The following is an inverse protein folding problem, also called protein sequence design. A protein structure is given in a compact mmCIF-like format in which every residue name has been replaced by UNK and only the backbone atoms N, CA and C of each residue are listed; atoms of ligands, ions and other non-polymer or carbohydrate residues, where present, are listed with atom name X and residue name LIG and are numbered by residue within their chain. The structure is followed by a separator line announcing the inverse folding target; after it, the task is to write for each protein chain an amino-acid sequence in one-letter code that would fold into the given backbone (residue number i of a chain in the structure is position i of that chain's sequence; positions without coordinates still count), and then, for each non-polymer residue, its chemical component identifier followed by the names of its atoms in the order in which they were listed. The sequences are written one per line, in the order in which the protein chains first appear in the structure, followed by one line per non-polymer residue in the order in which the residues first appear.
data_IF_762713328207
#
_entry.id   IF_762713328207
#
_cell.length_a   1.000
_cell.length_b   1.000
_cell.length_c   1.000
_cell.angle_alpha   90.00
_cell.angle_beta   90.00
_cell.angle_gamma   90.00
#
_symmetry.space_group_name_H-M   'P 1'
#
loop_
_entity.id
_entity.type
_entity.pdbx_description
1 polymer ?
#
# COMPACT_ATOMS: atom_id res chain seq x y z
N UNK A 1 11.61 -17.60 -16.81
CA UNK A 1 11.86 -17.19 -15.61
C UNK A 1 11.88 -15.88 -15.51
N UNK A 2 12.30 -14.96 -15.88
CA UNK A 2 12.35 -13.99 -15.33
C UNK A 2 11.18 -12.80 -15.03
N UNK A 3 10.45 -13.43 -15.95
CA UNK A 3 8.68 -12.84 -16.02
C UNK A 3 7.99 -13.07 -15.16
N UNK A 4 8.24 -14.07 -14.06
CA UNK A 4 7.21 -14.27 -12.81
C UNK A 4 8.10 -13.77 -12.05
N UNK A 5 9.32 -12.81 -11.87
CA UNK A 5 9.69 -12.24 -10.93
C UNK A 5 8.90 -10.56 -10.79
N UNK A 6 9.09 -10.21 -12.07
CA UNK A 6 8.48 -8.89 -12.38
C UNK A 6 6.86 -9.27 -12.34
N UNK A 7 6.38 -9.86 -11.75
CA UNK A 7 4.82 -10.24 -11.32
C UNK A 7 4.70 -10.28 -9.91
N UNK A 8 5.27 -10.56 -8.83
CA UNK A 8 5.45 -10.74 -7.83
C UNK A 8 5.29 -9.47 -7.36
N UNK A 9 4.26 -9.49 -5.59
CA UNK A 9 4.29 -8.29 -5.43
C UNK A 9 5.82 -8.21 -4.42
N UNK A 10 6.45 -6.93 -4.72
CA UNK A 10 7.90 -6.76 -3.70
C UNK A 10 8.03 -6.46 -2.46
N UNK A 11 8.62 -7.13 -1.73
CA UNK A 11 8.66 -7.19 -0.28
C UNK A 11 8.83 -5.18 0.10
N UNK A 12 8.67 -5.07 0.89
CA UNK A 12 9.14 -3.55 1.56
C UNK A 12 10.55 -4.26 2.78
N UNK A 13 11.51 -3.78 2.12
CA UNK A 13 12.45 -4.29 3.00
C UNK A 13 12.77 -3.80 4.56
N UNK A 14 12.43 -2.13 4.34
CA UNK A 14 12.30 -1.40 6.06
C UNK A 14 11.33 -0.52 5.62
N UNK A 15 11.09 -0.21 7.29
CA UNK A 15 10.18 1.03 7.72
C UNK A 15 11.19 1.64 8.32
N UNK A 16 11.03 2.67 8.78
CA UNK A 16 11.57 3.38 9.25
C UNK A 16 10.40 4.93 9.55
N UNK A 17 10.43 6.20 10.72
CA UNK A 17 9.72 7.26 9.97
C UNK A 17 10.16 7.65 9.28
N UNK A 18 9.12 8.70 8.31
CA UNK A 18 9.32 8.99 7.35
C UNK A 18 10.38 8.53 6.19
N UNK A 19 10.17 7.29 5.89
CA UNK A 19 10.92 6.34 5.14
C UNK A 19 11.08 4.92 5.30
N UNK A 20 10.43 4.74 3.67
CA UNK A 20 10.18 3.17 3.34
C UNK A 20 11.32 2.81 2.19
N UNK A 21 11.84 1.48 2.15
CA UNK A 21 12.26 1.15 1.26
C UNK A 21 11.94 -0.82 0.58
N UNK A 22 11.55 -0.66 -1.00
CA UNK A 22 11.34 -1.69 -1.31
C UNK A 22 11.76 -2.37 -2.03
N UNK A 23 12.01 -3.77 -1.79
CA UNK A 23 12.83 -4.57 -2.59
C UNK A 23 13.03 -4.52 -4.46
N UNK A 24 14.11 -4.25 -4.69
CA UNK A 24 13.93 -4.05 -6.70
C UNK A 24 13.57 -2.79 -6.98
N UNK A 25 13.64 -1.79 -5.72
CA UNK A 25 13.47 -0.10 -6.17
C UNK A 25 14.65 0.60 -5.64
N UNK A 26 15.23 1.73 -6.38
CA UNK A 26 16.58 1.76 -6.25
C UNK A 26 15.85 3.61 -5.43
N UNK A 27 14.70 3.56 -5.38
CA UNK A 27 14.05 4.86 -4.60
C UNK A 27 13.88 4.42 -2.90
N UNK A 28 14.05 5.50 -2.25
CA UNK A 28 13.94 5.56 -0.67
C UNK A 28 12.49 6.62 -0.74
N UNK A 29 11.61 6.01 -0.14
CA UNK A 29 9.99 7.02 -0.25
C UNK A 29 10.01 7.12 0.80
N UNK A 30 9.12 8.30 0.89
CA UNK A 30 8.38 8.79 2.37
C UNK A 30 7.16 7.97 2.79
N UNK A 31 6.37 7.82 1.69
CA UNK A 31 5.28 7.23 1.87
C UNK A 31 5.23 6.49 0.21
N UNK A 32 4.76 4.98 0.08
CA UNK A 32 4.58 4.55 -0.75
C UNK A 32 2.99 3.44 -1.94
N UNK A 33 3.00 3.68 -2.22
CA UNK A 33 1.79 2.44 -3.23
C UNK A 33 2.90 1.22 -3.57
N UNK A 34 2.84 0.04 -3.32
CA UNK A 34 2.89 -1.06 -3.76
C UNK A 34 2.04 -2.01 -4.72
N UNK A 35 2.64 -2.86 -5.90
CA UNK A 35 1.86 -3.85 -6.15
C UNK A 35 2.74 -4.81 -6.99
N UNK A 36 2.09 -5.99 -7.28
CA UNK A 36 2.56 -6.98 -8.24
C UNK A 36 3.43 -6.63 -9.27
N UNK A 37 4.69 -6.79 -8.98
CA UNK A 37 5.54 -5.73 -10.16
C UNK A 37 5.92 -4.50 -10.05
N UNK A 38 5.87 -3.55 -8.87
CA UNK A 38 6.72 -2.12 -9.09
C UNK A 38 6.23 -2.15 -7.10
N UNK A 39 6.30 -0.76 -7.54
CA UNK A 39 6.28 0.65 -6.39
C UNK A 39 6.62 2.21 -6.58
N UNK A 40 5.64 3.42 -6.19
CA UNK A 40 6.09 4.08 -6.49
C UNK A 40 6.05 5.14 -4.94
N UNK A 41 6.17 6.23 -4.97
CA UNK A 41 5.61 7.54 -4.43
C UNK A 41 4.18 7.38 -3.56
N UNK A 42 3.57 7.52 -2.95
CA UNK A 42 2.65 7.99 -2.49
C UNK A 42 2.50 9.41 -2.24
N UNK A 43 2.12 11.02 -3.58
CA UNK A 43 2.12 12.21 -2.84
C UNK A 43 0.88 12.30 -3.01
N UNK A 44 0.38 12.75 -1.51
CA UNK A 44 -0.90 13.26 -1.46
C UNK A 44 -1.59 14.34 -1.96
N UNK A 45 -0.59 15.48 -2.62
CA UNK A 45 -1.00 16.14 -3.72
C UNK A 45 -1.45 15.73 -5.02
N UNK A 46 -1.54 14.67 -5.28
CA UNK A 46 -2.20 13.88 -6.44
C UNK A 46 -3.69 13.51 -6.53
N UNK A 47 -3.96 13.92 -4.93
CA UNK A 47 -5.44 13.26 -5.00
C UNK A 47 -6.36 14.08 -4.06
N UNK A 48 -5.63 15.19 -3.08
CA UNK A 48 -6.26 15.99 -2.20
C UNK A 48 -6.00 15.34 -1.06
N UNK A 49 -5.38 14.01 -0.82
CA UNK A 49 -5.70 13.71 0.55
C UNK A 49 -4.88 14.50 1.55
N UNK A 50 -5.86 14.38 2.87
CA UNK A 50 -5.11 14.84 4.09
C UNK A 50 -5.63 13.87 4.96
N UNK A 51 -5.19 14.28 6.43
CA UNK A 51 -5.32 13.05 8.14
C UNK A 51 -7.27 12.97 7.72
N UNK A 52 -7.91 13.79 6.97
CA UNK A 52 -9.03 14.07 7.24
C UNK A 52 -9.65 14.43 6.23
N UNK A 53 -10.21 13.97 5.21
CA UNK A 53 -11.02 12.79 5.21
C UNK A 53 -10.24 11.82 5.19
N UNK A 54 -9.25 11.79 4.96
CA UNK A 54 -8.48 10.37 4.41
C UNK A 54 -8.13 9.90 3.29
N UNK A 55 -7.66 8.55 3.48
CA UNK A 55 -7.16 7.82 2.32
C UNK A 55 -8.99 7.81 0.62
N UNK A 56 -8.46 8.40 -0.07
CA UNK A 56 -9.22 8.41 -0.94
C UNK A 56 -9.46 7.37 -2.04
N UNK A 57 -10.51 6.86 -2.72
CA UNK A 57 -10.31 5.74 -3.63
C UNK A 57 -9.76 6.13 -4.75
N UNK A 58 -8.99 7.03 -5.05
CA UNK A 58 -8.26 7.93 -5.90
C UNK A 58 -6.68 7.29 -5.46
N UNK A 59 -6.35 7.45 -4.35
CA UNK A 59 -5.22 6.92 -3.63
C UNK A 59 -4.63 5.38 -4.17
N UNK A 60 -5.83 4.47 -3.88
CA UNK A 60 -6.04 3.36 -4.19
C UNK A 60 -6.15 2.15 -5.75
N UNK A 61 -6.99 3.28 -6.47
CA UNK A 61 -7.39 3.21 -7.76
C UNK A 61 -6.00 2.35 -9.12
N UNK A 62 -4.52 2.95 -8.76
CA UNK A 62 -3.66 2.41 -9.96
C UNK A 62 -3.25 1.24 -8.91
N UNK A 63 -3.18 0.91 -7.76
CA UNK A 63 -2.86 -0.31 -7.12
C UNK A 63 -3.75 -1.69 -7.64
N UNK A 64 -5.05 -0.92 -7.81
CA UNK A 64 -6.26 -2.39 -8.04
C UNK A 64 -6.12 -2.22 -9.34
N UNK A 65 -5.81 -1.01 -10.44
CA UNK A 65 -5.48 -1.52 -11.80
C UNK A 65 -4.42 -2.24 -12.06
N UNK A 66 -3.30 -2.72 -10.85
CA UNK A 66 -2.30 -3.66 -11.34
C UNK A 66 -3.20 -5.17 -10.70
N UNK A 67 -4.29 -5.07 -10.60
CA UNK A 67 -4.67 -6.64 -10.36
C UNK A 67 -4.59 -7.81 -9.38
N UNK A 68 -4.59 -6.54 -7.69
CA UNK A 68 -4.65 -7.38 -6.54
C UNK A 68 -5.49 -7.66 -6.08
N UNK A 69 -5.28 -9.24 -5.19
CA UNK A 69 -6.24 -9.67 -4.85
C UNK A 69 -6.81 -9.28 -3.35
N UNK A 70 -5.54 -8.38 -2.54
CA UNK A 70 -5.50 -8.11 -1.70
C UNK A 70 -5.06 -7.10 -1.15
N UNK A 71 -5.73 -5.48 -0.45
CA UNK A 71 -5.25 -4.45 -0.20
C UNK A 71 -4.83 -3.79 1.08
N UNK A 72 -3.41 -3.79 1.29
CA UNK A 72 -3.23 -3.30 3.19
C UNK A 72 -3.09 -1.76 3.00
N UNK A 73 -3.79 -1.27 3.65
CA UNK A 73 -3.30 0.44 4.13
C UNK A 73 -2.77 0.26 5.50
N UNK A 74 -1.71 1.02 5.20
CA UNK A 74 -1.01 1.44 6.24
C UNK A 74 -1.21 3.00 6.69
N UNK A 75 -2.00 3.18 7.49
CA UNK A 75 -2.74 4.23 8.11
C UNK A 75 -1.81 5.32 8.82
N UNK A 76 -0.41 5.42 8.84
CA UNK A 76 0.28 6.09 9.64
C UNK A 76 1.39 5.19 11.07
N UNK A 77 1.54 5.15 11.22
CA UNK A 77 2.51 5.17 12.82
C UNK A 77 1.92 5.56 14.22
N UNK A 78 0.74 5.94 14.10
CA UNK A 78 -0.77 6.78 15.24
C UNK A 78 -1.87 6.26 14.41
N UNK A 79 -1.77 6.04 13.39
CA UNK A 79 -3.50 5.66 13.06
C UNK A 79 -4.57 7.02 12.64
N UNK A 80 -3.68 8.36 12.75
CA UNK A 80 -4.11 9.25 12.92
C UNK A 80 -4.64 9.71 11.15
N UNK A 81 -4.07 9.39 10.03
CA UNK A 81 -4.89 9.15 8.90
C UNK A 81 -6.06 8.53 8.48
N UNK A 82 -7.35 9.21 8.98
CA UNK A 82 -8.91 8.28 8.60
C UNK A 82 -8.68 7.57 7.30
N UNK A 83 -9.51 6.23 7.31
CA UNK A 83 -9.72 5.33 5.77
C UNK A 83 -11.24 5.90 6.32
N UNK A 84 -11.82 6.20 5.64
CA UNK A 84 -13.20 6.24 5.03
C UNK A 84 -13.78 4.98 4.66
N UNK A 85 -14.41 4.70 5.29
CA UNK A 85 -15.79 3.70 4.81
C UNK A 85 -16.06 3.78 2.93
N UNK A 86 -16.20 5.07 2.64
CA UNK A 86 -16.44 5.07 1.02
C UNK A 86 -15.07 4.26 0.06
N UNK A 87 -14.10 4.74 0.84
CA UNK A 87 -12.41 3.71 0.20
C UNK A 87 -12.82 2.75 0.24
N UNK A 88 -13.08 1.69 1.80
CA UNK A 88 -13.02 0.62 1.54
C UNK A 88 -14.20 -0.08 1.01
N UNK A 89 -15.52 0.67 0.88
CA UNK A 89 -16.53 -0.01 -0.16
C UNK A 89 -15.82 -0.10 -1.55
N UNK A 90 -15.34 0.90 -1.92
CA UNK A 90 -14.95 0.97 -3.40
C UNK A 90 -14.26 -0.27 -3.15
N UNK A 91 -13.37 -0.76 -2.86
CA UNK A 91 -12.18 -1.79 -3.11
C UNK A 91 -13.39 -3.14 -2.80
N UNK A 92 -13.91 -3.22 -1.87
CA UNK A 92 -14.58 -4.41 -1.72
C UNK A 92 -15.66 -4.69 -3.08
N UNK A 93 -16.28 -3.61 -3.53
CA UNK A 93 -17.16 -3.60 -4.93
C UNK A 93 -16.13 -3.82 -5.71
N UNK A 94 -14.63 -4.24 -5.49
CA UNK A 94 -13.83 -4.52 -6.99
C UNK A 94 -13.50 -6.20 -6.27
N UNK A 95 -13.91 -7.13 -5.50
CA UNK A 95 -13.65 -8.02 -5.17
C UNK A 95 -12.55 -7.93 -4.24
N UNK A 96 -11.66 -7.30 -4.14
CA UNK A 96 -10.48 -7.05 -2.89
C UNK A 96 -10.49 -7.09 -1.33
N UNK A 97 -9.85 -7.87 -1.04
CA UNK A 97 -9.51 -8.00 0.47
C UNK A 97 -8.93 -7.14 1.21
N UNK A 98 -9.53 -6.01 2.53
CA UNK A 98 -9.48 -4.92 2.67
C UNK A 98 -8.66 -5.57 3.84
N UNK A 99 -7.12 -4.79 4.69
CA UNK A 99 -6.80 -4.94 5.61
C UNK A 99 -5.87 -3.07 5.82
N UNK A 100 -6.95 -2.86 6.44
CA UNK A 100 -6.56 -1.56 7.24
C UNK A 100 -5.90 -1.56 8.66
N UNK A 101 -4.61 -0.85 8.42
CA UNK A 101 -3.63 -1.18 9.91
C UNK A 101 -2.60 -0.03 10.48
N UNK A 102 -2.14 0.33 11.68
CA UNK A 102 -1.37 0.86 11.72
C UNK A 102 0.04 0.28 11.36
N UNK A 103 0.83 1.58 10.65
CA UNK A 103 1.69 1.06 9.26
C UNK A 103 2.76 -0.09 9.69
N UNK A 104 3.81 -0.44 10.75
CA UNK A 104 4.06 -1.40 11.36
C UNK A 104 3.81 -2.57 11.09
N UNK A 105 2.14 -2.61 11.33
CA UNK A 105 1.61 -3.86 11.24
C UNK A 105 1.12 -3.92 9.89
N UNK A 106 1.00 -2.95 8.89
CA UNK A 106 0.57 -3.42 7.72
C UNK A 106 1.29 -3.81 6.90
N UNK A 107 3.13 -3.61 7.02
CA UNK A 107 4.25 -3.62 6.81
C UNK A 107 4.43 -5.61 6.97
N UNK A 108 4.17 -5.56 7.82
CA UNK A 108 4.14 -6.95 8.77
C UNK A 108 3.54 -7.84 7.53
N UNK A 109 2.09 -7.50 8.21
CA UNK A 109 0.72 -8.38 7.41
C UNK A 109 1.21 -8.43 5.64
N UNK A 110 1.69 -7.36 5.47
CA UNK A 110 2.14 -7.20 3.59
C UNK A 110 2.75 -8.20 2.87
N UNK A 111 4.13 -8.30 3.88
CA UNK A 111 4.92 -9.16 3.69
C UNK A 111 5.02 -10.36 3.62
N UNK A 112 3.96 -10.74 4.93
CA UNK A 112 3.97 -12.20 5.31
C UNK A 112 3.04 -12.92 3.95
N UNK A 113 1.86 -11.86 3.66
CA UNK A 113 1.02 -12.11 2.22
C UNK A 113 2.04 -12.16 0.97
N UNK A 114 3.06 -11.41 1.02
CA UNK A 114 4.36 -11.48 -0.08
C UNK A 114 4.64 -12.87 -0.35
N UNK A 115 5.07 -13.14 1.18
CA UNK A 115 5.93 -14.44 1.16
C UNK A 115 5.03 -15.85 0.70
N UNK A 116 3.77 -15.75 0.87
CA UNK A 116 2.69 -16.42 0.87
C UNK A 116 2.48 -16.72 -1.06
N UNK A 117 2.97 -15.31 -1.73
CA UNK A 117 2.85 -15.38 -3.09
C UNK A 117 1.76 -15.19 -3.56
N UNK A 118 0.76 -14.64 -3.01
CA UNK A 118 -0.25 -13.64 -2.83
C UNK A 118 -0.25 -12.44 -3.59
N UNK A 119 -1.29 -12.48 -4.43
CA UNK A 119 -1.73 -11.31 -5.27
C UNK A 119 -1.46 -9.63 -4.42
N UNK A 120 -0.72 -9.04 -3.48
CA UNK A 120 -1.10 -8.12 -2.76
C UNK A 120 -0.33 -6.87 -3.13
N UNK A 121 -1.35 -5.66 -3.20
CA UNK A 121 -0.84 -4.42 -2.88
C UNK A 121 -1.10 -3.51 -2.10
N UNK A 122 -0.44 -2.13 -1.63
CA UNK A 122 -1.02 -1.50 -0.52
C UNK A 122 -0.41 0.03 -0.81
N UNK A 123 -0.92 0.58 -0.24
CA UNK A 123 -0.42 2.52 0.33
C UNK A 123 0.15 2.46 1.81
N UNK A 124 1.09 2.92 1.89
CA UNK A 124 1.39 2.77 3.57
C UNK A 124 2.37 4.77 3.77
N UNK A 125 1.58 4.99 4.48
CA UNK A 125 2.04 6.30 5.89
C UNK A 125 2.97 6.00 6.41
N UNK A 126 4.03 6.47 6.48
CA UNK A 126 5.39 6.12 7.08
C UNK A 126 5.51 7.19 8.75
N UNK A 127 4.17 8.21 8.71
CA UNK A 127 4.35 8.57 9.92
C UNK A 127 3.47 9.38 10.36
N UNK A 128 2.98 10.20 11.61
CA UNK A 128 1.44 9.77 11.65
C UNK A 128 0.02 10.37 10.88
#
# INVERSE_FOLDING_TARGET
SSVKFLMSSPEIASLSWGQMKVQGSTKIYKDCKVWPGGSRAWDWRETGTEHSPGVQPADVEEVVEKGVQILVIGRGMSEALKVPVSTVEYLKKKGIDVRVLQTEQAVKEYNALVTQGLRVGGVFHSTC
#
